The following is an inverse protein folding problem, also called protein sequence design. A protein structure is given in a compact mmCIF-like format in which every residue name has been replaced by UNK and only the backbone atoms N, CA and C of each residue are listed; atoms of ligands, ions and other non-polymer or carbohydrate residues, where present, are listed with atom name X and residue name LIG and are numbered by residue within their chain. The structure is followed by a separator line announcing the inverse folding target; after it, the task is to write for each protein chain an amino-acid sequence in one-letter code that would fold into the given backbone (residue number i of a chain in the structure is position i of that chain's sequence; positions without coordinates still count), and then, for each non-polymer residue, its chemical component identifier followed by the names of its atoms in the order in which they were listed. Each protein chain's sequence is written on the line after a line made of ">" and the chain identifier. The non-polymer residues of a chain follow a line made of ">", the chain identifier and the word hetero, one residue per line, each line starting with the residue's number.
data_IF_592676389511
#
_entry.id   IF_592676389511
#
_cell.length_a   1.000
_cell.length_b   1.000
_cell.length_c   1.000
_cell.angle_alpha   90.00
_cell.angle_beta   90.00
_cell.angle_gamma   90.00
#
_symmetry.space_group_name_H-M   'P 1'
#
loop_
_entity.id
_entity.type
_entity.pdbx_description
1 polymer ?
#
# COMPACT_ATOMS: atom_id res chain seq x y z
N UNK A 1 -8.71 -25.33 -8.23
CA UNK A 1 -9.10 -24.00 -8.77
C UNK A 1 -7.53 -23.09 -7.72
N UNK A 2 -6.70 -22.34 -8.36
CA UNK A 2 -5.98 -21.28 -7.57
C UNK A 2 -6.95 -20.04 -7.34
N UNK A 3 -6.64 -19.86 -5.75
CA UNK A 3 -7.20 -18.81 -4.90
C UNK A 3 -6.95 -17.61 -5.44
N UNK A 4 -6.00 -17.62 -5.67
CA UNK A 4 -5.16 -16.11 -6.45
C UNK A 4 -5.81 -15.79 -7.51
N UNK A 5 -6.57 -16.51 -8.83
CA UNK A 5 -7.03 -16.01 -9.71
C UNK A 5 -8.65 -15.41 -9.20
N UNK A 6 -8.95 -15.71 -8.18
CA UNK A 6 -10.30 -15.32 -7.69
C UNK A 6 -10.49 -13.88 -7.21
N UNK A 7 -9.58 -13.78 -6.36
CA UNK A 7 -8.92 -12.68 -5.66
C UNK A 7 -8.37 -11.65 -6.46
N UNK A 8 -7.86 -11.08 -8.03
CA UNK A 8 -7.20 -11.00 -8.41
C UNK A 8 -8.05 -10.13 -9.43
N UNK A 9 -9.77 -11.25 -9.60
CA UNK A 9 -10.74 -10.68 -10.44
C UNK A 9 -11.58 -9.85 -9.45
N UNK A 10 -11.36 -10.21 -7.95
CA UNK A 10 -11.92 -9.01 -7.39
C UNK A 10 -11.76 -7.88 -7.06
N UNK A 11 -10.63 -7.45 -7.88
CA UNK A 11 -10.22 -6.24 -7.24
C UNK A 11 -10.35 -5.24 -9.02
N UNK A 12 -9.96 -6.41 -10.31
CA UNK A 12 -10.37 -6.29 -11.40
C UNK A 12 -11.69 -5.52 -11.66
N UNK A 13 -12.55 -5.93 -10.77
CA UNK A 13 -14.09 -6.10 -11.75
C UNK A 13 -14.50 -4.48 -10.53
N UNK A 14 -13.57 -4.24 -9.67
CA UNK A 14 -14.21 -2.77 -8.87
C UNK A 14 -13.20 -1.36 -9.56
N UNK A 15 -12.38 -1.61 -10.60
CA UNK A 15 -10.91 -0.21 -10.93
C UNK A 15 -11.83 0.41 -11.21
N UNK A 16 -12.97 0.64 -12.05
CA UNK A 16 -13.60 2.14 -12.55
C UNK A 16 -14.27 2.65 -11.19
N UNK A 17 -14.98 2.32 -10.14
CA UNK A 17 -15.49 2.28 -9.05
C UNK A 17 -15.18 2.80 -7.70
N UNK A 18 -13.53 2.13 -8.00
CA UNK A 18 -12.53 1.88 -7.17
C UNK A 18 -12.49 3.16 -6.12
N UNK A 19 -12.04 4.02 -6.12
CA UNK A 19 -11.86 5.82 -5.77
C UNK A 19 -13.25 5.96 -5.22
N UNK A 20 -14.21 6.20 -5.74
CA UNK A 20 -15.60 6.86 -4.93
C UNK A 20 -15.96 5.66 -4.04
N UNK A 21 -15.93 4.12 -4.36
CA UNK A 21 -16.25 2.87 -3.69
C UNK A 21 -15.61 2.93 -2.22
N UNK A 22 -13.95 3.33 -2.20
CA UNK A 22 -13.44 4.00 -1.16
C UNK A 22 -13.66 4.47 -0.01
N UNK A 23 -13.94 5.66 -1.03
CA UNK A 23 -14.38 7.20 -0.17
C UNK A 23 -15.88 7.14 0.46
N UNK A 24 -16.30 6.78 0.00
CA UNK A 24 -17.84 6.07 0.68
C UNK A 24 -17.29 5.12 1.68
N UNK A 25 -16.49 4.38 1.61
CA UNK A 25 -16.58 2.93 2.69
C UNK A 25 -15.41 3.77 4.23
N UNK A 26 -14.39 4.12 3.96
CA UNK A 26 -13.03 4.98 5.02
C UNK A 26 -13.33 6.01 5.03
N UNK A 27 -13.95 7.05 4.22
CA UNK A 27 -14.21 8.49 3.71
C UNK A 27 -12.93 9.30 3.80
N UNK A 28 -12.57 10.41 3.26
CA UNK A 28 -12.10 11.11 2.43
C UNK A 28 -11.00 11.36 3.90
N UNK A 29 -11.32 11.43 5.16
CA UNK A 29 -9.98 11.89 5.90
C UNK A 29 -9.05 11.19 6.04
N UNK A 30 -9.19 9.37 6.11
CA UNK A 30 -8.14 9.09 6.16
C UNK A 30 -7.39 8.91 5.27
N UNK A 31 -7.64 8.66 3.78
CA UNK A 31 -6.63 9.25 3.09
C UNK A 31 -5.98 10.38 2.98
N UNK A 32 -6.10 11.21 2.89
CA UNK A 32 -6.01 12.58 3.03
C UNK A 32 -5.01 12.23 4.53
N UNK A 33 -5.32 11.78 5.79
CA UNK A 33 -4.27 11.46 6.69
C UNK A 33 -2.97 11.10 6.52
N UNK A 34 -3.25 9.86 5.60
CA UNK A 34 -1.97 9.04 5.02
C UNK A 34 -1.07 9.96 4.13
N UNK A 35 -1.97 10.66 3.31
CA UNK A 35 -1.32 11.35 2.18
C UNK A 35 -0.53 12.48 2.92
N UNK A 36 -0.97 12.96 4.37
CA UNK A 36 0.00 13.91 4.94
C UNK A 36 1.13 13.13 5.33
N UNK A 37 0.87 11.78 5.88
CA UNK A 37 1.68 11.32 6.90
C UNK A 37 3.47 11.20 5.83
N UNK A 38 2.97 10.29 4.47
CA UNK A 38 3.55 10.01 3.64
C UNK A 38 4.59 11.31 3.11
N UNK A 39 3.93 12.66 3.57
CA UNK A 39 4.91 13.60 2.84
C UNK A 39 6.37 13.85 3.78
N UNK A 40 5.89 13.26 5.00
CA UNK A 40 7.51 13.60 5.31
C UNK A 40 8.42 11.81 5.36
N UNK A 41 8.08 10.94 4.82
CA UNK A 41 8.58 9.75 4.21
C UNK A 41 9.68 9.85 3.31
N UNK A 42 9.60 10.49 2.36
CA UNK A 42 10.18 10.49 1.06
C UNK A 42 10.94 11.98 1.15
N UNK A 43 12.00 11.82 -0.08
CA UNK A 43 12.99 13.02 -0.41
C UNK A 43 12.89 13.32 -2.00
N UNK A 44 13.38 14.20 -2.57
CA UNK A 44 13.45 14.47 -3.92
C UNK A 44 14.51 13.73 -4.72
N UNK A 45 15.29 12.83 -3.90
CA UNK A 45 16.08 12.21 -4.38
C UNK A 45 16.30 10.62 -4.72
N UNK A 46 15.19 10.47 -3.94
CA UNK A 46 15.14 9.03 -4.07
C UNK A 46 13.75 8.48 -5.32
N UNK A 47 14.43 7.21 -5.73
CA UNK A 47 13.93 6.65 -6.76
C UNK A 47 13.34 5.13 -6.12
N UNK A 48 11.88 5.42 -5.97
CA UNK A 48 10.67 4.76 -5.17
C UNK A 48 10.25 3.84 -6.20
N UNK A 49 9.58 2.27 -5.42
CA UNK A 49 9.20 1.61 -6.34
C UNK A 49 7.90 1.37 -4.71
N UNK A 50 6.41 1.35 -5.74
CA UNK A 50 5.11 1.58 -5.17
C UNK A 50 4.38 -0.27 -5.34
N UNK A 51 4.24 -0.87 -4.49
CA UNK A 51 3.65 -1.99 -4.63
C UNK A 51 2.35 -2.27 -4.40
N UNK A 52 1.31 -2.39 -5.43
CA UNK A 52 0.21 -2.50 -5.05
C UNK A 52 -0.89 -1.07 -5.18
N UNK A 53 -0.11 -0.18 -6.08
CA UNK A 53 -0.17 1.42 -6.41
C UNK A 53 -2.53 1.35 -6.88
N UNK A 54 -2.97 0.47 -6.99
CA UNK A 54 -4.06 0.50 -7.77
C UNK A 54 -4.12 1.17 -8.80
N UNK A 55 -5.15 2.12 -7.97
CA UNK A 55 -5.97 3.37 -8.99
C UNK A 55 -4.64 4.38 -9.07
N UNK A 56 -3.62 4.96 -8.28
CA UNK A 56 -2.47 5.84 -8.35
C UNK A 56 -3.16 7.03 -6.99
N UNK A 57 -3.80 6.73 -6.11
CA UNK A 57 -4.37 7.63 -5.16
C UNK A 57 -3.17 7.67 -4.29
N UNK A 58 -1.99 7.13 -4.23
CA UNK A 58 -1.05 7.14 -3.36
C UNK A 58 -0.18 8.00 -4.17
N UNK A 59 0.10 7.30 -5.26
CA UNK A 59 0.95 7.62 -6.19
C UNK A 59 0.86 9.57 -6.43
N UNK A 60 -0.21 9.78 -6.59
CA UNK A 60 -0.43 10.96 -6.65
C UNK A 60 0.52 12.00 -6.23
N UNK A 61 0.14 11.23 -4.51
CA UNK A 61 0.61 11.97 -3.59
C UNK A 61 1.99 12.09 -3.15
N UNK A 62 2.64 11.01 -4.18
CA UNK A 62 4.19 10.74 -3.79
C UNK A 62 4.94 11.07 -4.60
N UNK A 63 4.32 11.23 -6.09
CA UNK A 63 5.10 11.89 -7.52
C UNK A 63 6.00 13.26 -7.10
N UNK A 64 5.22 14.07 -6.77
CA UNK A 64 5.58 15.47 -6.65
C UNK A 64 7.30 15.52 -5.64
N UNK A 65 6.99 14.26 -4.84
CA UNK A 65 8.07 14.03 -3.11
C UNK A 65 9.20 13.47 -3.58
N UNK A 66 9.51 12.95 -4.84
CA UNK A 66 10.70 12.04 -5.38
C UNK A 66 10.85 11.75 -6.55
N UNK A 67 12.23 11.84 -6.74
CA UNK A 67 12.96 11.69 -7.87
C UNK A 67 12.03 10.60 -9.01
N UNK A 68 12.32 9.70 -9.17
CA UNK A 68 11.91 8.71 -9.69
C UNK A 68 10.32 7.94 -8.95
N UNK A 69 9.04 7.55 -9.60
CA UNK A 69 8.25 6.35 -8.98
C UNK A 69 7.81 5.49 -9.75
N UNK A 70 8.10 4.36 -9.42
CA UNK A 70 7.90 2.67 -10.39
C UNK A 70 6.31 2.33 -9.57
N UNK A 71 5.23 2.64 -10.07
CA UNK A 71 3.96 2.43 -9.41
C UNK A 71 3.55 1.04 -10.31
N UNK A 72 3.86 0.02 -9.16
CA UNK A 72 2.95 -1.38 -10.07
C UNK A 72 1.57 -2.07 -9.12
N UNK A 73 1.10 -2.66 -10.04
CA UNK A 73 -0.33 -3.73 -9.50
C UNK A 73 -0.15 -4.48 -10.56
N UNK A 74 -1.18 -5.81 -9.47
CA UNK A 74 -1.02 -6.93 -11.04
C UNK A 74 -2.38 -6.69 -12.10
N UNK A 75 -3.01 -5.74 -11.28
CA UNK A 75 -4.43 -5.42 -11.92
C UNK A 75 -4.28 -4.05 -13.01
N UNK A 76 -4.22 -4.83 -14.50
CA UNK A 76 -3.80 -4.00 -15.83
C UNK A 76 -5.32 -3.11 -15.64
N UNK A 77 -6.51 -3.23 -15.23
CA UNK A 77 -7.59 -2.39 -15.30
C UNK A 77 -7.49 -0.84 -14.31
N UNK A 78 -6.61 -1.56 -13.08
CA UNK A 78 -6.60 -0.39 -11.77
C UNK A 78 -5.24 0.41 -12.46
N UNK A 79 -4.07 -0.31 -13.47
CA UNK A 79 -2.86 1.10 -13.73
C UNK A 79 -3.57 1.88 -14.99
N UNK A 80 -4.38 1.33 -15.57
CA UNK A 80 -5.00 2.26 -16.78
C UNK A 80 -5.99 3.22 -16.10
N UNK A 81 -6.54 3.04 -14.76
CA UNK A 81 -6.98 3.92 -14.37
C UNK A 81 -5.85 5.32 -13.56
N UNK A 82 -4.51 4.81 -12.60
CA UNK A 82 -3.35 5.17 -12.48
C UNK A 82 -3.16 6.19 -14.04
N UNK A 83 -2.91 5.10 -14.12
CA UNK A 83 -2.40 5.86 -15.61
C UNK A 83 -2.96 7.29 -16.33
N UNK A 84 -4.44 7.44 -16.32
CA UNK A 84 -5.27 8.10 -16.75
C UNK A 84 -5.06 9.72 -15.54
N UNK A 85 -5.06 8.82 -14.26
CA UNK A 85 -4.88 10.13 -13.43
C UNK A 85 -3.62 10.75 -13.38
N UNK A 86 -2.52 10.16 -13.44
CA UNK A 86 -1.12 10.88 -13.38
C UNK A 86 -0.09 10.55 -14.39
N UNK A 87 -0.54 10.34 -15.69
CA UNK A 87 -0.52 10.47 -17.22
C UNK A 87 0.80 11.94 -17.58
N UNK A 88 0.36 12.69 -16.81
CA UNK A 88 1.25 14.29 -16.58
C UNK A 88 2.28 14.16 -16.14
N UNK A 89 3.04 13.32 -15.17
CA UNK A 89 3.73 13.30 -14.22
C UNK A 89 4.82 12.68 -14.73
N UNK A 90 6.11 13.24 -15.51
CA UNK A 90 7.30 12.69 -16.03
C UNK A 90 8.19 11.83 -15.14
N UNK A 91 7.89 11.89 -14.16
CA UNK A 91 8.75 11.13 -13.29
C UNK A 91 8.04 9.88 -12.59
N UNK A 92 6.84 9.51 -13.39
CA UNK A 92 6.25 8.02 -12.86
C UNK A 92 6.11 7.10 -13.91
N UNK A 93 6.29 5.87 -13.93
CA UNK A 93 6.34 4.71 -14.76
C UNK A 93 5.01 3.73 -13.75
N UNK A 94 4.34 3.31 -14.81
CA UNK A 94 3.91 2.27 -14.35
C UNK A 94 3.82 0.81 -15.38
N UNK A 95 3.94 -0.13 -14.42
CA UNK A 95 4.30 -1.58 -14.56
C UNK A 95 3.28 -2.44 -13.71
N UNK A 96 3.09 -3.77 -14.46
CA UNK A 96 1.94 -4.64 -14.01
C UNK A 96 3.07 -5.86 -13.91
N UNK A 97 3.15 -6.08 -12.28
CA UNK A 97 4.09 -6.73 -11.21
C UNK A 97 3.55 -7.79 -10.37
N UNK A 98 3.82 -8.38 -10.11
CA UNK A 98 3.55 -9.28 -9.07
C UNK A 98 4.23 -8.77 -7.69
N UNK A 99 3.94 -8.25 -6.82
CA UNK A 99 4.26 -8.18 -5.41
C UNK A 99 5.44 -9.09 -4.55
N UNK A 100 4.85 -10.37 -4.93
CA UNK A 100 5.49 -11.15 -4.51
C UNK A 100 6.65 -11.62 -5.56
N UNK A 101 7.24 -11.09 -6.56
CA UNK A 101 8.54 -11.82 -7.30
C UNK A 101 8.12 -10.34 -8.61
N UNK A 102 8.93 -9.31 -8.31
CA UNK A 102 8.94 -8.35 -8.88
C UNK A 102 9.74 -7.85 -10.27
N UNK A 103 10.57 -8.88 -10.36
CA UNK A 103 11.39 -9.37 -10.91
C UNK A 103 12.25 -7.71 -11.44
N UNK A 104 12.20 -7.29 -10.55
CA UNK A 104 13.45 -5.83 -10.74
C UNK A 104 15.15 -6.88 -10.02
N UNK A 105 15.95 -5.70 -10.72
CA UNK A 105 17.39 -6.35 -9.67
C UNK A 105 17.34 -5.95 -8.71
N UNK A 106 18.42 -6.51 -7.75
CA UNK A 106 18.86 -6.52 -6.42
C UNK A 106 19.41 -4.93 -6.31
N UNK A 107 18.97 -4.52 -4.96
CA UNK A 107 19.39 -3.00 -4.80
C UNK A 107 18.98 -1.64 -5.49
N UNK A 108 17.77 -1.48 -5.95
CA UNK A 108 17.44 -0.35 -7.31
C UNK A 108 17.02 0.32 -6.38
N UNK A 109 16.23 0.10 -5.72
CA UNK A 109 15.48 1.45 -4.80
C UNK A 109 15.58 2.04 -3.38
N UNK A 110 15.84 3.40 -3.54
CA UNK A 110 15.81 4.15 -2.08
C UNK A 110 14.75 3.78 -1.30
N UNK A 111 13.23 3.63 -1.64
CA UNK A 111 12.53 3.06 -0.71
C UNK A 111 11.56 1.98 -1.54
N UNK A 112 10.71 1.15 -0.40
CA UNK A 112 9.33 0.31 -1.10
C UNK A 112 8.25 0.96 -0.31
N UNK A 113 7.13 1.29 -1.27
CA UNK A 113 5.71 2.13 -0.81
C UNK A 113 4.90 0.83 -0.87
N UNK A 114 4.21 0.51 0.26
CA UNK A 114 2.77 -0.25 0.14
C UNK A 114 1.51 0.49 1.06
N UNK A 115 0.83 0.81 -0.08
CA UNK A 115 -0.48 1.72 0.82
C UNK A 115 -1.71 0.61 0.72
N UNK A 116 -2.31 0.08 1.81
CA UNK A 116 -3.20 -0.74 2.04
C UNK A 116 -3.10 -2.38 1.17
N UNK A 117 -1.61 -2.99 1.12
CA UNK A 117 -1.76 -4.20 0.35
C UNK A 117 -1.66 -4.92 1.20
N UNK A 118 -1.01 -4.67 2.32
CA UNK A 118 -0.92 -5.67 3.37
C UNK A 118 -1.78 -7.08 3.51
N UNK A 119 -2.49 -6.22 4.30
CA UNK A 119 -3.83 -6.52 4.54
C UNK A 119 -4.75 -7.36 3.60
N UNK A 120 -4.65 -7.53 2.57
CA UNK A 120 -5.07 -8.32 1.46
C UNK A 120 -4.40 -9.17 1.07
N UNK A 121 -3.24 -9.14 1.26
CA UNK A 121 -2.46 -10.61 0.51
C UNK A 121 -2.24 -11.42 1.43
N UNK A 122 -2.06 -13.05 1.17
CA UNK A 122 -1.86 -14.11 1.58
C UNK A 122 -0.37 -13.82 2.35
N UNK A 123 0.23 -13.69 1.97
CA UNK A 123 1.47 -13.62 3.19
C UNK A 123 2.05 -11.97 2.80
N UNK A 124 2.21 -11.66 3.78
CA UNK A 124 3.13 -10.35 3.76
C UNK A 124 4.60 -10.36 4.13
N UNK A 125 4.83 -11.66 4.68
CA UNK A 125 6.09 -11.54 4.79
C UNK A 125 7.18 -11.81 3.94
N UNK A 126 6.67 -12.88 2.58
CA UNK A 126 7.56 -12.58 1.21
C UNK A 126 7.32 -10.99 0.47
N UNK A 127 6.10 -10.69 0.42
CA UNK A 127 6.23 -9.50 -0.24
C UNK A 127 7.37 -7.99 0.60
N UNK A 128 7.56 -8.07 1.91
CA UNK A 128 8.39 -7.62 3.07
C UNK A 128 10.23 -7.88 2.35
N UNK A 129 9.93 -9.30 2.29
CA UNK A 129 11.45 -10.27 1.60
C UNK A 129 11.76 -9.57 0.42
N UNK A 130 10.39 -9.37 -0.69
CA UNK A 130 11.25 -9.09 -1.49
C UNK A 130 11.65 -7.62 -1.75
N UNK A 131 10.94 -6.66 -0.53
CA UNK A 131 11.12 -5.47 -0.79
C UNK A 131 12.26 -5.16 -0.02
N UNK A 132 12.65 -5.95 0.96
CA UNK A 132 14.37 -6.12 1.42
C UNK A 132 15.54 -6.65 0.39
N UNK A 133 14.76 -7.10 -1.18
CA UNK A 133 16.38 -7.73 -2.17
C UNK A 133 15.98 -6.50 -2.77
N UNK A 134 15.24 -5.96 -3.31
CA UNK A 134 15.15 -4.90 -4.32
C UNK A 134 15.57 -3.39 -3.67
N UNK A 135 15.68 -2.73 -2.61
CA UNK A 135 16.28 -1.99 -1.58
C UNK A 135 17.94 -1.93 -1.73
N UNK A 136 18.35 -0.69 -1.74
CA UNK A 136 19.73 -0.53 -1.18
C UNK A 136 19.84 -1.00 0.15
N UNK A 137 21.13 -0.95 0.26
CA UNK A 137 21.26 -1.19 1.73
C UNK A 137 20.90 -0.44 2.86
N UNK A 138 21.10 1.48 2.47
CA UNK A 138 20.26 2.53 3.23
C UNK A 138 19.06 2.13 3.04
N UNK A 139 18.46 1.82 2.01
CA UNK A 139 16.97 1.71 1.38
C UNK A 139 15.88 1.70 2.90
N UNK A 140 15.14 2.12 2.30
CA UNK A 140 13.54 1.92 3.40
C UNK A 140 12.12 1.48 2.78
N UNK A 141 11.66 0.79 3.84
CA UNK A 141 10.38 0.34 3.70
C UNK A 141 9.24 1.18 3.90
N UNK A 142 7.98 1.61 3.41
CA UNK A 142 7.20 2.48 3.80
C UNK A 142 5.58 2.16 3.81
N UNK A 143 5.18 1.95 4.69
CA UNK A 143 3.48 1.11 4.70
C UNK A 143 2.80 1.57 5.43
N UNK A 144 1.78 1.74 5.12
CA UNK A 144 0.03 2.22 5.73
C UNK A 144 -0.92 1.58 5.16
N UNK A 145 -1.29 0.52 6.17
CA UNK A 145 -2.54 0.15 5.90
C UNK A 145 -3.52 0.24 6.86
N UNK A 146 -5.24 -0.09 6.56
CA UNK A 146 -6.46 0.60 7.29
C UNK A 146 -6.49 -1.03 8.70
N UNK A 147 -6.71 -0.15 9.41
CA UNK A 147 -6.56 -1.24 10.42
C UNK A 147 -7.99 -0.75 11.34
N UNK A 148 -8.27 -1.83 12.26
CA UNK A 148 -9.68 -1.77 13.62
C UNK A 148 -9.08 -1.20 14.58
N UNK A 149 -7.75 -1.22 14.87
CA UNK A 149 -7.50 -0.71 15.81
C UNK A 149 -7.73 0.59 16.61
N UNK A 150 -7.82 1.12 17.19
CA UNK A 150 -8.02 2.13 17.38
C UNK A 150 -9.77 3.04 17.39
N UNK A 151 -10.35 2.01 16.23
CA UNK A 151 -11.35 2.56 16.14
C UNK A 151 -12.70 1.96 16.54
N UNK A 152 -13.27 3.26 16.87
CA UNK A 152 -14.72 2.93 17.73
C UNK A 152 -15.92 1.97 17.14
N UNK A 153 -16.15 0.49 18.04
CA UNK A 153 -16.77 -0.46 17.80
C UNK A 153 -18.07 0.09 16.85
N UNK A 154 -18.76 0.78 17.02
CA UNK A 154 -20.10 1.34 16.00
C UNK A 154 -19.05 2.42 14.86
N UNK A 155 -18.22 2.37 14.64
CA UNK A 155 -17.40 3.09 13.73
C UNK A 155 -16.87 1.71 12.54
N UNK A 156 -16.48 1.12 13.47
CA UNK A 156 -16.18 -0.57 12.74
C UNK A 156 -17.41 -1.44 12.02
N UNK A 157 -18.06 -1.32 12.62
CA UNK A 157 -19.87 -1.74 12.60
C UNK A 157 -20.29 -1.15 11.10
N UNK A 158 -19.70 0.03 11.33
CA UNK A 158 -20.38 1.16 10.10
C UNK A 158 -19.55 0.69 8.55
N UNK A 159 -18.03 1.14 8.96
CA UNK A 159 -17.27 0.79 8.28
C UNK A 159 -17.13 -0.82 7.38
N UNK A 160 -17.52 -2.08 8.21
CA UNK A 160 -17.78 -3.34 7.83
C UNK A 160 -19.30 -3.16 6.43
N UNK A 161 -20.23 -2.64 6.96
CA UNK A 161 -21.69 -2.76 6.13
C UNK A 161 -21.60 -1.97 5.17
N UNK A 162 -20.65 -0.81 4.93
CA UNK A 162 -20.50 0.14 3.63
C UNK A 162 -19.36 -0.71 3.07
N UNK A 163 -18.34 -1.37 3.60
CA UNK A 163 -17.66 -2.34 2.66
C UNK A 163 -18.65 -3.49 2.27
N UNK A 164 -19.08 -4.25 2.87
CA UNK A 164 -20.72 -4.49 2.55
C UNK A 164 -21.15 -4.62 1.58
N UNK A 165 -22.02 -3.53 1.54
CA UNK A 165 -23.22 -2.97 0.69
C UNK A 165 -21.99 -2.49 -0.79
N UNK A 166 -21.03 -2.30 -1.02
CA UNK A 166 -20.03 -1.82 -2.21
C UNK A 166 -19.52 -2.91 -2.98
N UNK A 167 -19.02 -3.77 -1.67
CA UNK A 167 -17.84 -4.35 -2.64
C UNK A 167 -18.28 -6.09 -2.36
N UNK A 168 -19.53 -6.59 -1.38
CA UNK A 168 -19.66 -7.80 -1.03
C UNK A 168 -18.97 -8.54 0.03
N UNK A 169 -18.65 -9.23 0.15
CA UNK A 169 -17.81 -10.47 1.19
C UNK A 169 -16.42 -9.90 0.47
N UNK A 170 -15.35 -9.59 1.76
CA UNK A 170 -14.12 -10.02 1.23
C UNK A 170 -13.99 -11.06 0.78
N UNK A 171 -12.42 -10.95 -0.02
CA UNK A 171 -11.30 -12.28 -0.32
C UNK A 171 -11.17 -12.83 1.15
N UNK A 172 -10.94 -14.01 1.04
CA UNK A 172 -10.26 -14.69 2.36
C UNK A 172 -9.02 -14.61 2.76
N UNK A 173 -8.20 -13.50 1.90
CA UNK A 173 -6.48 -13.26 2.42
C UNK A 173 -7.03 -12.23 3.02
N UNK A 174 -8.34 -11.36 2.93
CA UNK A 174 -8.05 -10.15 3.87
C UNK A 174 -8.05 -10.48 5.09
N UNK A 175 -7.98 -10.01 6.04
CA UNK A 175 -7.29 -9.33 7.27
C UNK A 175 -6.93 -8.30 8.05
N UNK A 176 -7.12 -8.17 9.87
CA UNK A 176 -6.49 -6.74 10.02
C UNK A 176 -5.16 -6.82 10.52
N UNK A 177 -4.72 -6.05 10.04
CA UNK A 177 -3.03 -6.14 10.85
C UNK A 177 -3.34 -4.81 11.48
N UNK A 178 -3.02 -4.93 12.89
CA UNK A 178 -2.41 -4.04 14.04
C UNK A 178 -1.43 -3.64 13.80
N UNK A 179 -1.10 -2.26 14.41
CA UNK A 179 0.19 -1.48 14.41
C UNK A 179 1.24 -2.39 15.01
N UNK A 180 1.22 -3.41 15.81
CA UNK A 180 2.00 -3.88 16.79
C UNK A 180 2.42 -5.00 15.89
N UNK A 181 1.57 -5.69 15.06
CA UNK A 181 1.77 -6.57 13.85
C UNK A 181 2.43 -6.28 13.02
N UNK A 182 2.23 -5.00 12.51
CA UNK A 182 2.82 -4.38 11.41
C UNK A 182 4.10 -4.52 11.59
N UNK A 183 4.80 -3.86 12.82
CA UNK A 183 5.84 -3.47 13.14
C UNK A 183 6.68 -4.70 13.51
N UNK A 184 5.86 -5.95 14.02
CA UNK A 184 6.94 -7.26 14.12
C UNK A 184 7.41 -7.76 12.78
N UNK A 185 6.18 -7.93 11.42
CA UNK A 185 6.26 -7.93 10.03
C UNK A 185 7.51 -7.32 10.16
N UNK A 186 7.34 -6.01 9.93
CA UNK A 186 8.44 -5.60 8.69
C UNK A 186 9.77 -5.79 10.01
N UNK A 187 10.16 -5.46 11.15
CA UNK A 187 11.32 -6.24 11.87
C UNK A 187 11.52 -7.84 11.70
N UNK A 188 10.87 -8.58 11.61
CA UNK A 188 10.89 -10.07 10.88
C UNK A 188 11.27 -9.83 9.75
N UNK A 189 11.13 -9.57 8.69
CA UNK A 189 11.61 -8.79 7.35
C UNK A 189 13.27 -8.45 7.18
N UNK A 190 13.84 -8.39 8.59
CA UNK A 190 15.01 -7.98 8.47
C UNK A 190 14.99 -6.54 8.67
N UNK A 191 14.01 -4.87 9.32
CA UNK A 191 13.73 -4.06 8.82
C UNK A 191 14.18 -3.40 10.68
N UNK A 192 14.97 -2.35 10.55
CA UNK A 192 14.80 -1.43 12.18
C UNK A 192 13.71 -0.41 11.56
N UNK A 193 12.65 -0.92 12.49
CA UNK A 193 11.58 0.41 12.61
C UNK A 193 11.91 1.28 13.31
N UNK A 194 12.17 2.68 12.61
CA UNK A 194 12.72 3.99 13.29
C UNK A 194 10.93 4.66 13.60
N UNK A 195 10.12 4.71 12.39
CA UNK A 195 8.87 5.72 12.52
C UNK A 195 7.47 4.74 12.32
N UNK A 196 6.65 5.24 13.70
CA UNK A 196 5.70 4.27 14.01
C UNK A 196 3.92 4.80 13.89
N UNK A 197 3.56 5.16 13.70
CA UNK A 197 1.84 5.73 14.39
C UNK A 197 0.78 5.31 13.49
N UNK A 198 -0.46 5.58 14.70
CA UNK A 198 -2.21 5.30 14.31
C UNK A 198 -2.46 6.36 13.62
N UNK A 199 -2.23 6.72 12.19
CA UNK A 199 -2.70 7.96 11.67
C UNK A 199 -4.35 7.83 11.11
N UNK A 200 -4.95 9.10 11.48
CA UNK A 200 -6.62 8.91 10.93
C UNK A 200 -7.13 8.98 12.45
N UNK A 201 -8.54 9.84 12.15
CA UNK A 201 -9.36 10.01 13.03
C UNK A 201 -10.58 8.85 13.70
N UNK A 202 -11.43 8.99 12.83
CA UNK A 202 -12.39 7.57 13.36
C UNK A 202 -11.66 6.10 12.50
N UNK A 203 -11.85 6.39 11.87
CA UNK A 203 -10.93 5.17 11.18
C UNK A 203 -9.71 5.32 10.55
N UNK A 204 -8.73 4.29 11.37
CA UNK A 204 -7.07 4.34 11.81
C UNK A 204 -6.59 3.65 9.93
N UNK A 205 -4.97 4.17 10.20
CA UNK A 205 -4.41 3.39 9.34
C UNK A 205 -3.12 3.21 10.24
N UNK A 206 -2.47 1.88 10.19
CA UNK A 206 -1.01 1.59 11.21
C UNK A 206 -0.02 1.76 9.96
N UNK A 207 1.13 3.19 10.29
CA UNK A 207 2.09 3.53 9.40
C UNK A 207 2.75 3.09 10.04
N UNK A 208 4.42 2.75 9.08
CA UNK A 208 5.73 1.84 10.06
C UNK A 208 6.70 2.17 8.90
N UNK A 209 7.85 3.28 9.15
CA UNK A 209 8.59 3.25 8.05
C UNK A 209 9.75 2.06 9.20
N UNK A 210 10.08 1.46 7.97
CA UNK A 210 11.70 0.33 8.24
C UNK A 210 12.48 0.46 7.37
N UNK A 211 14.14 0.62 8.22
CA UNK A 211 15.16 1.42 7.20
C UNK A 211 15.91 -0.02 6.98
N UNK A 212 16.65 -0.47 5.99
CA UNK A 212 17.31 -1.62 5.87
C UNK A 212 18.51 -1.98 7.42
N UNK A 213 19.01 -2.91 8.00
CA UNK A 213 20.03 -2.97 8.85
C UNK A 213 21.47 -2.62 8.21
N UNK A 214 22.36 -2.15 8.29
CA UNK A 214 23.52 -2.00 7.86
C UNK A 214 24.23 -3.54 8.01
N UNK A 215 24.67 -4.36 6.73
CA UNK A 215 25.02 -5.41 7.48
C UNK A 215 26.83 -5.45 8.26
#
# INVERSE_FOLDING_TARGET
>A
MSTKGTEHQYWEDRSETFDRDTFYIVGAGLNNDIKRWLQNQFTRTDAVLELGCGTGTFSEAVAPLVKDLIATDMSEPMLKQARAKLGEHSNVEFERRDAYETAFDDAMFDAVLMVNLLHIVHDPTLILQESSRVLKNDGKVVVADVTSQGTPILAGIQLGLRYMRRWGRPPASNRNISLDELVRLTQEAGFLVKDEALVGKTVKAACVTGYMQAG
#
